data_IF_571321166597
#
_entry.id   IF_571321166597
#
_cell.length_a   1.000
_cell.length_b   1.000
_cell.length_c   1.000
_cell.angle_alpha   90.00
_cell.angle_beta   90.00
_cell.angle_gamma   90.00
#
_symmetry.space_group_name_H-M   'P 1'
#
loop_
_entity.id
_entity.type
_entity.pdbx_description
1 polymer ?
#
# COMPACT_ATOMS: atom_id res chain seq x y z
N UNK A 1 28.24 7.50 33.57
CA UNK A 1 28.82 6.67 33.02
C UNK A 1 28.01 5.54 33.30
N UNK A 2 26.86 5.16 33.86
CA UNK A 2 26.34 4.40 33.81
C UNK A 2 24.73 4.02 33.16
N UNK A 3 24.50 5.17 32.69
CA UNK A 3 23.34 5.21 31.93
C UNK A 3 23.91 4.52 30.28
N UNK A 4 24.99 4.90 29.90
CA UNK A 4 25.67 4.06 28.35
C UNK A 4 25.66 2.46 28.59
N UNK A 5 25.66 2.20 29.83
CA UNK A 5 25.71 0.87 29.82
C UNK A 5 24.62 -0.21 29.95
N UNK A 6 23.48 0.78 30.86
CA UNK A 6 22.23 -0.14 30.57
C UNK A 6 21.69 0.22 29.05
N UNK A 7 22.07 1.18 28.36
CA UNK A 7 21.57 1.37 26.90
C UNK A 7 21.95 0.63 25.91
N UNK A 8 22.97 -0.05 26.35
CA UNK A 8 24.18 -1.19 25.31
C UNK A 8 23.29 -2.90 25.44
N UNK A 9 22.84 -2.96 27.34
CA UNK A 9 22.14 -4.10 27.47
C UNK A 9 20.59 -4.24 27.31
N UNK A 10 19.72 -3.31 26.80
CA UNK A 10 18.87 -3.02 26.29
C UNK A 10 18.70 -3.48 24.52
N UNK A 11 19.88 -2.84 24.13
CA UNK A 11 20.38 -2.83 22.90
C UNK A 11 20.19 -4.48 22.72
N UNK A 12 20.82 -5.01 23.21
CA UNK A 12 21.34 -6.37 23.40
C UNK A 12 20.22 -7.16 23.55
N UNK A 13 19.36 -7.11 24.25
CA UNK A 13 17.99 -7.66 23.91
C UNK A 13 17.10 -7.74 23.24
N UNK A 14 17.24 -6.69 22.24
CA UNK A 14 16.25 -6.35 21.35
C UNK A 14 16.75 -7.38 19.84
N UNK A 15 15.89 -7.32 19.42
CA UNK A 15 15.83 -8.58 18.15
C UNK A 15 16.78 -7.60 17.17
N UNK A 16 17.46 -8.58 15.87
CA UNK A 16 17.86 -7.41 15.15
C UNK A 16 16.87 -7.03 13.99
N UNK A 17 17.35 -6.00 14.04
CA UNK A 17 16.18 -4.69 13.23
C UNK A 17 16.38 -5.62 11.43
N UNK A 18 17.69 -6.24 11.44
CA UNK A 18 17.34 -6.73 9.89
C UNK A 18 16.56 -8.12 9.73
N UNK A 19 15.91 -8.76 10.98
CA UNK A 19 15.40 -9.69 10.79
C UNK A 19 13.78 -9.21 11.01
N UNK A 20 13.46 -8.22 11.46
CA UNK A 20 12.35 -7.59 11.36
C UNK A 20 11.92 -7.09 9.95
N UNK A 21 12.94 -6.28 9.64
CA UNK A 21 13.21 -6.01 8.17
C UNK A 21 12.95 -6.97 6.52
N UNK A 22 13.11 -7.91 7.07
CA UNK A 22 13.04 -8.85 5.84
C UNK A 22 11.87 -9.78 6.03
N UNK A 23 11.20 -9.93 7.16
CA UNK A 23 9.85 -10.10 7.24
C UNK A 23 9.08 -9.38 6.92
N UNK A 24 9.30 -8.43 7.37
CA UNK A 24 8.26 -6.95 6.72
C UNK A 24 8.40 -6.84 5.18
N UNK A 25 9.18 -7.02 4.76
CA UNK A 25 9.29 -6.77 3.57
C UNK A 25 8.89 -8.52 2.31
N UNK A 26 8.87 -9.48 3.24
CA UNK A 26 8.41 -10.75 2.67
C UNK A 26 6.71 -10.67 2.96
N UNK A 27 6.01 -10.32 3.68
CA UNK A 27 4.87 -9.93 3.99
C UNK A 27 4.29 -8.37 3.04
N UNK A 28 4.81 -7.94 2.56
CA UNK A 28 4.60 -7.10 1.86
C UNK A 28 5.03 -7.33 0.04
N UNK A 29 5.57 -8.24 0.07
CA UNK A 29 5.60 -8.48 -1.17
C UNK A 29 4.52 -9.86 -1.79
N UNK A 30 4.32 -10.54 -0.67
CA UNK A 30 3.10 -11.78 -0.98
C UNK A 30 1.72 -11.21 -1.18
N UNK A 31 1.40 -9.95 -1.29
CA UNK A 31 -0.09 -9.67 -1.06
C UNK A 31 0.04 -8.13 -2.13
N UNK A 32 -0.33 -8.23 -3.58
CA UNK A 32 -0.41 -6.89 -3.96
C UNK A 32 -1.49 -6.24 -3.80
N UNK A 33 -0.66 -4.98 -3.50
CA UNK A 33 -1.63 -3.68 -3.06
C UNK A 33 -2.44 -3.10 -4.08
N UNK A 34 -3.37 -3.07 -4.21
CA UNK A 34 -4.70 -3.03 -4.89
C UNK A 34 -4.41 -0.89 -5.00
N UNK A 35 -3.81 -0.55 -4.48
CA UNK A 35 -3.57 0.75 -4.73
C UNK A 35 -2.79 1.18 -5.29
N UNK A 36 -1.62 0.50 -5.31
CA UNK A 36 -0.37 0.57 -5.93
C UNK A 36 -0.27 0.13 -7.21
N UNK A 37 0.15 1.00 -8.21
CA UNK A 37 -0.02 1.12 -9.88
C UNK A 37 0.97 -0.18 -10.58
N UNK A 38 1.71 -0.64 -9.43
CA UNK A 38 2.68 -1.86 -9.97
C UNK A 38 2.29 -2.79 -9.05
N UNK A 39 1.25 -3.60 -9.74
CA UNK A 39 0.89 -4.79 -8.99
C UNK A 39 0.81 -5.99 -9.81
N UNK A 40 1.36 -6.82 -9.71
CA UNK A 40 1.59 -8.36 -10.21
C UNK A 40 0.47 -9.12 -9.29
N UNK A 41 -0.70 -9.04 -9.69
CA UNK A 41 -2.00 -9.82 -9.36
C UNK A 41 -2.76 -9.26 -10.30
N UNK A 42 -3.86 -10.42 -10.19
CA UNK A 42 -5.15 -9.81 -11.26
C UNK A 42 -5.97 -8.94 -10.85
N UNK A 43 -6.12 -7.45 -11.25
CA UNK A 43 -6.80 -6.34 -11.14
C UNK A 43 -8.48 -7.36 -10.11
N UNK A 44 -8.84 -6.86 -9.50
CA UNK A 44 -10.12 -7.00 -8.86
C UNK A 44 -11.39 -6.47 -9.40
N UNK A 45 -11.98 -6.65 -10.08
CA UNK A 45 -13.00 -5.87 -10.47
C UNK A 45 -13.83 -4.88 -9.89
N UNK A 46 -14.34 -5.91 -8.49
CA UNK A 46 -14.52 -4.61 -7.46
C UNK A 46 -14.43 -3.69 -6.91
N UNK A 47 -12.50 -3.15 -7.30
CA UNK A 47 -12.35 -2.31 -6.91
C UNK A 47 -12.11 -0.75 -7.80
N UNK A 48 -12.46 -1.34 -9.25
CA UNK A 48 -13.16 0.01 -10.22
C UNK A 48 -14.54 0.36 -9.56
N UNK A 49 -15.08 0.58 -8.98
CA UNK A 49 -16.48 0.72 -8.56
C UNK A 49 -15.30 2.31 -7.59
N UNK A 50 -14.33 1.95 -7.14
CA UNK A 50 -13.39 2.86 -6.05
C UNK A 50 -12.25 3.65 -6.28
N UNK A 51 -11.84 3.48 -7.41
CA UNK A 51 -11.28 3.73 -8.19
C UNK A 51 -10.75 4.25 -9.48
N UNK A 52 -12.11 3.84 -10.39
CA UNK A 52 -12.66 4.66 -11.11
C UNK A 52 -12.63 6.16 -11.48
N UNK A 53 -12.46 6.86 -10.27
CA UNK A 53 -12.94 8.58 -10.39
C UNK A 53 -14.39 8.44 -10.76
N UNK A 54 -14.68 9.59 -10.51
CA UNK A 54 -16.26 9.95 -11.21
C UNK A 54 -15.84 9.60 -12.55
N UNK A 55 -17.28 8.66 -12.93
CA UNK A 55 -17.08 8.83 -14.79
C UNK A 55 -17.71 9.82 -14.98
N UNK A 56 -16.79 10.63 -15.86
CA UNK A 56 -16.89 11.26 -16.45
C UNK A 56 -17.77 11.06 -17.40
N UNK A 57 -19.20 11.76 -17.62
CA UNK A 57 -20.18 11.41 -18.26
C UNK A 57 -19.75 10.81 -19.52
N UNK A 58 -19.12 10.65 -20.15
CA UNK A 58 -18.70 10.18 -21.77
C UNK A 58 -19.88 9.95 -22.10
N UNK A 59 -21.44 10.27 -22.55
CA UNK A 59 -21.92 9.84 -22.67
C UNK A 59 -23.63 11.02 -22.59
N UNK A 60 -23.60 12.08 -21.91
CA UNK A 60 -24.72 13.02 -22.48
C UNK A 60 -24.08 14.42 -22.82
N UNK A 61 -22.96 14.62 -23.64
CA UNK A 61 -22.98 16.17 -23.53
C UNK A 61 -23.55 16.43 -25.22
N UNK A 62 -24.22 16.06 -25.71
CA UNK A 62 -24.92 16.25 -27.17
C UNK A 62 -26.67 16.08 -27.61
N UNK A 63 -27.12 15.30 -26.16
CA UNK A 63 -28.45 14.87 -26.35
C UNK A 63 -29.20 16.00 -26.09
N UNK A 64 -29.25 17.12 -25.95
CA UNK A 64 -29.93 18.26 -24.96
C UNK A 64 -30.19 19.63 -25.98
N UNK A 65 -29.60 19.30 -27.28
CA UNK A 65 -29.99 20.91 -27.64
C UNK A 65 -30.57 20.78 -29.44
N UNK A 66 -31.39 19.74 -29.13
CA UNK A 66 -32.29 20.41 -30.65
C UNK A 66 -33.43 19.58 -30.15
N UNK A 67 -34.22 20.66 -30.16
CA UNK A 67 -36.01 20.67 -30.20
C UNK A 67 -36.72 20.29 -28.35
#
# INVERSE_FOLDING_TARGET
>A
MHHAQEELEQLDKLEKASAACKEMLSNVESIPDPLLPITTGPMNPLWDRWFEGPRESKGCCSCCWIF
#
